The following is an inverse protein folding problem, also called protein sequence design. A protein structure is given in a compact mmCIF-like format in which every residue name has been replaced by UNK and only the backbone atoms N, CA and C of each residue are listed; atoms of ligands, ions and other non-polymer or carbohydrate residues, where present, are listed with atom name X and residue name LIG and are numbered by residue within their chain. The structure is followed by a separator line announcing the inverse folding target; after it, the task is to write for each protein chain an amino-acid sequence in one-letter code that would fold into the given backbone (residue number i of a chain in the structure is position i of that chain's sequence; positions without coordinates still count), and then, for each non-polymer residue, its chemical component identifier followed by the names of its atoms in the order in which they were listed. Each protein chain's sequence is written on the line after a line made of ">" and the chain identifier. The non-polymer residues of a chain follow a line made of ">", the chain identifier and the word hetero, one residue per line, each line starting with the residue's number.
data_IF_348796263053
#
_entry.id   IF_348796263053
#
_cell.length_a   1.000
_cell.length_b   1.000
_cell.length_c   1.000
_cell.angle_alpha   90.00
_cell.angle_beta   90.00
_cell.angle_gamma   90.00
#
_symmetry.space_group_name_H-M   'P 1'
#
loop_
_entity.id
_entity.type
_entity.pdbx_description
1 polymer ?
#
# COMPACT_ATOMS: atom_id res chain seq x y z
N UNK A 1 11.20 -2.59 -26.83
CA UNK A 1 10.46 -3.63 -26.50
C UNK A 1 11.82 -3.76 -25.33
N UNK A 2 12.89 -3.21 -25.18
CA UNK A 2 14.00 -3.20 -24.21
C UNK A 2 13.86 -1.84 -23.93
N UNK A 3 13.56 -0.83 -23.99
CA UNK A 3 13.16 0.45 -23.54
C UNK A 3 12.32 0.55 -21.70
N UNK A 4 11.50 -0.61 -21.80
CA UNK A 4 11.14 -0.78 -20.50
C UNK A 4 11.73 -1.70 -19.63
N UNK A 5 12.50 -2.24 -19.94
CA UNK A 5 14.06 -2.65 -19.04
C UNK A 5 14.58 -1.74 -18.92
N UNK A 6 14.97 -0.33 -19.49
CA UNK A 6 15.88 0.41 -19.20
C UNK A 6 15.89 1.32 -18.14
N UNK A 7 13.82 1.52 -17.20
CA UNK A 7 13.76 2.23 -16.00
C UNK A 7 13.69 1.07 -15.41
N UNK A 8 14.24 -0.02 -14.92
CA UNK A 8 14.37 -0.98 -13.97
C UNK A 8 15.62 -1.09 -13.88
N UNK A 9 16.84 -0.36 -14.43
CA UNK A 9 18.06 -0.84 -14.09
C UNK A 9 18.54 -0.38 -12.35
N UNK A 10 19.44 -1.13 -12.56
CA UNK A 10 19.72 -1.24 -10.46
C UNK A 10 21.45 -0.93 -10.79
N UNK A 11 21.99 -0.28 -10.53
CA UNK A 11 23.56 -0.06 -10.31
C UNK A 11 23.90 0.34 -11.68
N UNK A 12 23.19 0.84 -12.37
CA UNK A 12 23.57 1.34 -13.90
C UNK A 12 23.34 -0.13 -15.14
N UNK A 13 22.87 -1.23 -14.57
CA UNK A 13 22.80 -2.24 -15.61
C UNK A 13 21.21 -3.02 -15.54
N UNK A 14 20.76 -2.97 -16.99
CA UNK A 14 19.80 -3.26 -17.39
C UNK A 14 19.57 -4.41 -17.25
N UNK A 15 18.11 -5.06 -16.07
CA UNK A 15 17.56 -6.26 -16.23
C UNK A 15 17.80 -7.37 -17.53
N UNK A 16 17.96 -8.30 -17.51
CA UNK A 16 17.63 -9.70 -18.82
C UNK A 16 16.61 -9.89 -19.13
N UNK A 17 15.88 -9.97 -18.00
CA UNK A 17 13.85 -10.00 -18.26
C UNK A 17 13.61 -9.27 -17.53
N UNK A 18 11.93 -8.77 -17.35
CA UNK A 18 10.96 -8.09 -16.62
C UNK A 18 9.53 -8.84 -16.61
N UNK A 19 9.20 -8.96 -15.40
CA UNK A 19 7.62 -8.91 -15.69
C UNK A 19 6.57 -7.38 -16.29
N UNK A 20 6.21 -7.78 -16.94
CA UNK A 20 4.60 -6.65 -16.85
C UNK A 20 3.09 -7.11 -16.14
N UNK A 21 3.43 -5.98 -15.25
CA UNK A 21 2.10 -6.50 -14.19
C UNK A 21 1.16 -5.16 -14.68
N UNK A 22 0.25 -5.64 -15.12
CA UNK A 22 -1.24 -4.31 -15.20
C UNK A 22 -2.04 -5.37 -14.06
N UNK A 23 -2.04 -3.72 -13.16
CA UNK A 23 -3.03 -4.24 -11.48
C UNK A 23 -4.62 -4.04 -12.23
N UNK A 24 -5.72 -5.23 -12.20
CA UNK A 24 -6.84 -4.98 -12.53
C UNK A 24 -7.28 -4.35 -11.30
N UNK A 25 -7.42 -4.98 -10.36
CA UNK A 25 -8.07 -4.64 -9.17
C UNK A 25 -7.26 -5.19 -8.02
N UNK A 26 -6.97 -4.00 -6.73
CA UNK A 26 -6.65 -4.02 -5.83
C UNK A 26 -7.68 -3.71 -4.83
N UNK A 27 -7.56 -4.60 -3.54
CA UNK A 27 -8.48 -5.05 -2.41
C UNK A 27 -7.67 -4.57 -1.40
N UNK A 28 -8.30 -3.87 -0.64
CA UNK A 28 -7.94 -3.57 0.94
C UNK A 28 -9.04 -5.33 1.90
N UNK A 29 -7.38 -5.54 2.40
CA UNK A 29 -7.63 -6.30 3.16
C UNK A 29 -7.69 -6.16 4.57
N UNK A 30 -8.95 -6.63 5.74
CA UNK A 30 -8.84 -6.06 6.82
C UNK A 30 -8.03 -6.11 7.75
N UNK A 31 -7.59 -5.27 8.75
CA UNK A 31 -6.33 -4.97 9.46
C UNK A 31 -6.22 -6.11 10.25
N UNK A 32 -7.10 -7.20 10.61
CA UNK A 32 -7.15 -8.46 11.06
C UNK A 32 -5.87 -9.59 10.66
N UNK A 33 -6.06 -9.39 8.96
CA UNK A 33 -5.27 -10.44 7.86
C UNK A 33 -4.21 -9.34 7.79
N UNK A 34 -3.89 -8.42 7.42
CA UNK A 34 -2.77 -7.77 7.59
C UNK A 34 -1.78 -8.01 8.80
N UNK A 35 -2.33 -7.88 10.25
CA UNK A 35 -1.39 -7.96 11.57
C UNK A 35 -1.64 -9.97 11.71
N UNK A 36 -2.22 -10.65 10.92
CA UNK A 36 -2.30 -11.93 10.96
C UNK A 36 -0.68 -12.01 9.83
N UNK A 37 -0.41 -11.35 8.68
CA UNK A 37 0.27 -12.35 7.88
C UNK A 37 1.72 -11.43 8.10
N UNK A 38 1.43 -11.24 9.24
CA UNK A 38 3.37 -10.51 10.11
C UNK A 38 3.69 -9.57 9.10
N UNK A 39 2.90 -9.03 7.58
CA UNK A 39 3.74 -7.83 6.91
C UNK A 39 4.69 -6.69 7.94
N UNK A 40 4.52 -6.72 8.67
CA UNK A 40 5.08 -5.54 10.15
C UNK A 40 6.35 -6.51 10.79
N UNK A 41 6.61 -7.70 10.85
CA UNK A 41 7.77 -8.41 11.26
C UNK A 41 9.06 -7.35 10.60
N UNK A 42 9.87 -7.43 11.06
CA UNK A 42 11.36 -6.39 10.90
C UNK A 42 11.98 -6.81 10.11
N UNK A 43 11.85 -8.19 9.18
CA UNK A 43 12.07 -8.71 8.09
C UNK A 43 11.57 -8.02 6.80
N UNK A 44 10.43 -6.96 6.87
CA UNK A 44 10.07 -7.04 5.94
C UNK A 44 9.11 -5.39 5.62
N UNK A 45 9.86 -4.55 6.73
CA UNK A 45 9.47 -3.30 6.47
C UNK A 45 9.68 -2.15 5.81
N UNK A 46 9.06 -1.78 5.04
CA UNK A 46 8.80 -0.21 4.87
C UNK A 46 9.07 1.13 5.69
N UNK A 47 9.39 2.19 5.54
CA UNK A 47 9.30 3.43 6.39
C UNK A 47 7.80 3.97 6.26
N UNK A 48 6.46 4.27 7.54
CA UNK A 48 5.39 4.36 7.47
C UNK A 48 5.52 5.82 6.36
N UNK A 49 6.37 7.01 6.38
CA UNK A 49 6.82 7.97 5.54
C UNK A 49 5.75 7.29 4.15
N UNK A 50 6.79 6.88 3.57
CA UNK A 50 6.65 6.02 2.15
C UNK A 50 5.30 5.20 1.69
N UNK A 51 4.13 5.11 2.22
CA UNK A 51 3.15 4.85 2.20
C UNK A 51 2.32 5.59 2.33
N UNK A 52 0.66 5.84 2.12
CA UNK A 52 -0.43 6.64 1.90
C UNK A 52 -1.24 5.12 2.97
N UNK A 53 -1.72 6.59 4.02
CA UNK A 53 -2.81 6.41 4.90
C UNK A 53 -4.31 5.30 4.84
N UNK A 54 -4.19 4.77 5.38
CA UNK A 54 -5.91 3.89 5.03
C UNK A 54 -6.97 5.23 4.92
N UNK A 55 -7.08 6.13 5.32
CA UNK A 55 -8.33 6.98 4.60
C UNK A 55 -7.66 7.47 3.60
N UNK A 56 -6.17 7.99 3.27
CA UNK A 56 -5.58 8.79 1.89
C UNK A 56 -6.23 7.45 1.14
N UNK A 57 -5.79 6.40 1.22
CA UNK A 57 -5.95 4.88 0.07
C UNK A 57 -7.42 5.17 -0.37
N UNK A 58 -8.70 5.18 0.80
CA UNK A 58 -10.19 5.23 0.67
C UNK A 58 -10.51 6.81 -0.21
N UNK A 59 -9.95 7.95 0.46
CA UNK A 59 -10.47 9.03 -0.26
C UNK A 59 -10.22 8.93 -1.57
N UNK A 60 -8.34 8.34 -2.53
CA UNK A 60 -8.44 8.12 -3.43
C UNK A 60 -9.42 7.03 -4.52
N UNK A 61 -9.66 6.41 -4.13
CA UNK A 61 -9.66 4.83 -4.68
C UNK A 61 -11.69 5.46 -4.63
N UNK A 62 -12.27 5.57 -3.84
CA UNK A 62 -13.86 5.90 -3.52
C UNK A 62 -14.08 7.54 -4.10
N UNK A 63 -13.28 8.21 -4.75
CA UNK A 63 -13.68 9.64 -4.42
C UNK A 63 -14.59 10.38 -3.43
N UNK A 64 -13.77 10.23 -2.15
CA UNK A 64 -13.94 10.88 -1.21
C UNK A 64 -13.83 12.08 -1.50
N UNK A 65 -15.04 13.16 -0.76
CA UNK A 65 -14.46 14.50 -0.25
C UNK A 65 -14.64 14.42 1.26
N UNK A 66 -14.38 13.71 2.08
CA UNK A 66 -14.66 13.73 3.48
C UNK A 66 -12.39 13.91 3.70
N UNK A 67 -11.98 14.34 4.43
CA UNK A 67 -11.38 15.15 5.07
C UNK A 67 -10.23 13.65 5.14
N UNK A 68 -9.29 13.41 4.69
CA UNK A 68 -7.97 12.34 4.88
C UNK A 68 -8.25 12.28 6.56
N UNK A 69 -7.78 13.15 7.67
CA UNK A 69 -7.91 13.57 8.69
C UNK A 69 -8.86 12.57 9.47
N UNK A 70 -10.36 13.04 8.90
CA UNK A 70 -11.47 13.07 9.68
C UNK A 70 -11.42 11.28 9.53
N UNK A 71 -10.90 10.95 8.24
CA UNK A 71 -11.30 9.08 7.71
C UNK A 71 -10.21 8.34 8.90
N UNK A 72 -8.95 8.98 8.75
CA UNK A 72 -7.78 8.50 9.39
C UNK A 72 -8.46 8.14 10.97
N UNK A 73 -8.60 9.24 11.71
CA UNK A 73 -9.26 9.45 12.97
C UNK A 73 -10.38 8.47 13.20
N UNK A 74 -11.47 8.37 12.30
CA UNK A 74 -12.17 7.42 12.69
C UNK A 74 -11.78 5.85 12.58
N UNK A 75 -11.16 5.81 11.34
CA UNK A 75 -10.27 4.58 11.82
C UNK A 75 -10.01 3.88 12.73
N UNK A 76 -8.83 5.11 13.08
CA UNK A 76 -7.85 4.85 14.18
C UNK A 76 -8.81 4.84 15.79
N UNK A 77 -10.15 4.89 15.55
CA UNK A 77 -10.99 4.67 17.00
C UNK A 77 -11.70 3.99 16.81
N UNK A 78 -11.99 3.14 15.41
CA UNK A 78 -12.39 2.33 15.54
C UNK A 78 -11.75 0.86 15.88
N UNK A 79 -10.16 1.06 15.20
CA UNK A 79 -9.71 0.26 15.61
C UNK A 79 -9.45 0.06 17.33
N UNK A 80 -9.37 0.76 17.66
CA UNK A 80 -9.25 0.79 19.44
C UNK A 80 -10.24 0.20 19.92
N UNK A 81 -10.93 0.55 19.55
CA UNK A 81 -12.70 0.13 20.26
C UNK A 81 -13.31 -1.13 20.11
N UNK A 82 -12.88 -1.41 18.54
CA UNK A 82 -13.84 -2.59 17.67
C UNK A 82 -13.11 -4.00 17.53
N UNK A 83 -11.95 -3.78 17.20
CA UNK A 83 -11.02 -4.86 17.00
C UNK A 83 -10.56 -5.94 17.72
N UNK A 84 -11.04 -5.86 18.87
CA UNK A 84 -10.51 -6.87 20.10
C UNK A 84 -12.00 -7.15 20.94
#
# INVERSE_FOLDING_TARGET
>A
RSELLDECAVGGKTPRSGILVEVREAFLQCAKALKRSKLWSDDYRLTPDQMPTLGQMLVDQLCLTTPVSELDAMIDKAYREKLY
#
